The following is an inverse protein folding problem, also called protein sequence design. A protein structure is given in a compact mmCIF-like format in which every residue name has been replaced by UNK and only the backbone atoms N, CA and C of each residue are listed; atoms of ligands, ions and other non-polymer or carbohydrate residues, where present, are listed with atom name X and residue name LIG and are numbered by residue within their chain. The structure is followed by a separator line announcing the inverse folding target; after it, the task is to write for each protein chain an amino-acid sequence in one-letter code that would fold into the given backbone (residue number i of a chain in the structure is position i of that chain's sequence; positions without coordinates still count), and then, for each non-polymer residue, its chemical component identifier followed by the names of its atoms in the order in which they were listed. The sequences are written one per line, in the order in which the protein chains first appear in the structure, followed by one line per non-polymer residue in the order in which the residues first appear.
data_IF_469265334508
#
_entry.id   IF_469265334508
#
_cell.length_a   1.000
_cell.length_b   1.000
_cell.length_c   1.000
_cell.angle_alpha   90.00
_cell.angle_beta   90.00
_cell.angle_gamma   90.00
#
_symmetry.space_group_name_H-M   'P 1'
#
loop_
_entity.id
_entity.type
_entity.pdbx_description
1 polymer ?
#
# COMPACT_ATOMS: atom_id res chain seq x y z
N UNK A 1 10.31 37.12 1.58
CA UNK A 1 10.52 36.92 1.26
C UNK A 1 10.47 36.50 1.54
N UNK A 2 10.48 36.73 1.18
CA UNK A 2 10.47 35.79 1.14
C UNK A 2 10.42 35.75 0.77
N UNK A 3 10.58 35.47 1.16
CA UNK A 3 11.05 34.36 0.83
C UNK A 3 10.39 33.90 0.38
N UNK A 4 10.60 34.15 0.39
CA UNK A 4 10.56 33.22 -0.26
C UNK A 4 10.80 32.52 -0.58
N UNK A 5 10.76 33.27 -1.11
CA UNK A 5 10.71 32.36 -1.68
C UNK A 5 10.68 31.55 -1.64
N UNK A 6 10.64 31.29 -1.52
CA UNK A 6 11.11 30.26 -2.16
C UNK A 6 10.58 29.80 -1.98
N UNK A 7 11.14 29.08 -2.02
CA UNK A 7 10.50 28.64 -1.95
C UNK A 7 9.80 28.27 -2.74
N UNK A 8 10.00 27.92 -2.23
CA UNK A 8 8.36 27.88 -2.39
C UNK A 8 7.52 26.79 -3.58
N UNK A 9 8.62 26.81 -4.95
CA UNK A 9 7.62 25.87 -5.91
C UNK A 9 8.05 24.39 -5.73
N UNK A 10 8.96 23.98 -4.94
CA UNK A 10 8.95 22.85 -4.77
C UNK A 10 8.49 22.10 -3.61
N UNK A 11 8.31 22.68 -2.95
CA UNK A 11 7.51 22.25 -1.99
C UNK A 11 6.19 21.91 -2.05
N UNK A 12 5.79 22.06 -3.54
CA UNK A 12 4.47 22.09 -3.67
C UNK A 12 4.39 20.90 -3.81
N UNK A 13 5.26 20.11 -4.50
CA UNK A 13 4.92 18.66 -4.59
C UNK A 13 4.96 17.59 -3.49
N UNK A 14 5.58 18.19 -2.48
CA UNK A 14 5.09 17.40 -0.89
C UNK A 14 3.91 18.14 -0.08
N UNK A 15 3.22 19.21 -0.66
CA UNK A 15 2.11 19.47 -0.03
C UNK A 15 1.02 18.95 -0.45
N UNK A 16 0.83 18.64 -2.08
CA UNK A 16 0.08 17.44 -2.43
C UNK A 16 -0.33 16.52 -0.97
N UNK A 17 0.05 15.99 -0.91
CA UNK A 17 -0.12 14.71 0.63
C UNK A 17 -0.58 15.29 1.74
N UNK A 18 -1.48 15.49 2.36
CA UNK A 18 -2.39 16.27 3.23
C UNK A 18 -2.17 15.72 4.40
N UNK A 19 -1.80 13.99 4.60
CA UNK A 19 -1.78 13.39 5.62
C UNK A 19 -0.67 13.27 6.20
N UNK A 20 -0.49 12.77 7.66
CA UNK A 20 0.58 12.54 8.36
C UNK A 20 1.53 11.23 7.34
N UNK A 21 2.92 11.34 7.54
CA UNK A 21 3.66 10.13 6.74
C UNK A 21 2.94 8.46 7.24
N UNK A 22 3.18 7.76 6.26
CA UNK A 22 2.84 6.46 6.42
C UNK A 22 4.29 5.55 6.46
N UNK A 23 3.71 4.59 6.92
CA UNK A 23 4.92 3.17 6.63
C UNK A 23 4.00 2.06 5.46
N UNK A 24 4.70 2.23 4.54
CA UNK A 24 3.97 1.37 3.67
C UNK A 24 4.70 0.56 3.12
N UNK A 25 3.84 -1.05 3.33
CA UNK A 25 5.17 -2.43 2.69
C UNK A 25 4.51 -2.42 1.50
N UNK A 26 5.59 -2.55 0.03
CA UNK A 26 5.18 -2.92 -1.18
C UNK A 26 5.74 -3.95 -1.64
N UNK A 27 5.00 -4.84 -1.85
CA UNK A 27 4.74 -5.97 -2.85
C UNK A 27 4.92 -6.18 -4.18
N UNK A 28 5.77 -6.52 -4.89
CA UNK A 28 5.33 -6.55 -6.42
C UNK A 28 6.91 -7.10 -6.48
N UNK A 29 6.76 -7.89 -7.75
CA UNK A 29 7.81 -8.88 -8.69
C UNK A 29 8.30 -8.27 -9.87
N UNK A 30 7.52 -6.67 -10.06
CA UNK A 30 8.53 -6.13 -11.08
C UNK A 30 9.17 -5.18 -10.35
N UNK A 31 10.19 -5.34 -10.68
CA UNK A 31 11.19 -4.38 -10.86
C UNK A 31 11.19 -3.04 -10.88
N UNK A 32 11.00 -3.02 -11.95
CA UNK A 32 10.48 -1.42 -12.61
C UNK A 32 9.12 -0.78 -11.92
N UNK A 33 7.91 -1.87 -11.07
CA UNK A 33 6.97 -1.16 -10.90
C UNK A 33 7.40 -0.62 -8.71
N UNK A 34 8.23 -1.68 -8.91
CA UNK A 34 8.53 -1.46 -7.21
C UNK A 34 9.21 -0.31 -6.73
N UNK A 35 10.46 -0.19 -7.97
CA UNK A 35 11.14 1.05 -8.14
C UNK A 35 10.51 2.72 -8.00
N UNK A 36 9.44 2.20 -9.23
CA UNK A 36 8.28 3.52 -9.67
C UNK A 36 7.91 3.63 -8.30
N UNK A 37 7.26 2.59 -7.72
CA UNK A 37 5.89 3.33 -6.29
C UNK A 37 6.88 3.68 -5.17
N UNK A 38 8.64 3.17 -5.01
CA UNK A 38 8.81 3.30 -3.75
C UNK A 38 9.58 4.85 -3.51
N UNK A 39 9.95 5.12 -5.08
CA UNK A 39 10.52 6.29 -5.37
C UNK A 39 9.24 7.48 -5.10
N UNK A 40 8.44 7.51 -5.70
CA UNK A 40 7.50 8.55 -5.66
C UNK A 40 6.50 8.60 -4.36
N UNK A 41 6.53 7.46 -3.84
CA UNK A 41 5.94 7.55 -2.15
C UNK A 41 6.89 7.83 -1.28
N UNK A 42 8.58 7.77 -1.52
CA UNK A 42 10.06 8.08 -0.72
C UNK A 42 9.79 10.08 -0.60
N UNK A 43 9.10 10.28 -2.30
CA UNK A 43 9.33 12.09 -2.52
C UNK A 43 8.56 12.65 -2.01
N UNK A 44 6.97 11.54 -1.22
CA UNK A 44 5.92 12.41 -0.44
C UNK A 44 6.13 12.31 0.51
N UNK A 45 7.63 11.70 1.35
CA UNK A 45 7.69 11.73 2.67
C UNK A 45 6.90 10.14 3.76
N UNK A 46 6.93 9.23 2.35
CA UNK A 46 6.48 7.89 3.33
C UNK A 46 7.74 7.10 3.50
N UNK A 47 7.17 6.26 4.84
CA UNK A 47 8.66 5.20 4.83
C UNK A 47 8.29 3.65 4.14
N UNK A 48 8.62 3.69 3.10
CA UNK A 48 8.70 2.27 2.00
C UNK A 48 9.61 1.05 2.66
N UNK A 49 8.87 0.35 2.51
CA UNK A 49 9.79 -0.85 2.56
C UNK A 49 9.04 -1.85 1.45
N UNK A 50 9.98 -2.45 0.35
CA UNK A 50 9.84 -3.41 -0.63
C UNK A 50 10.65 -4.25 -0.75
N UNK A 51 9.46 -5.33 -1.52
CA UNK A 51 9.71 -6.92 -1.10
C UNK A 51 9.19 -7.47 -2.60
N UNK A 52 9.79 -8.48 -3.26
CA UNK A 52 9.36 -8.77 -4.33
C UNK A 52 8.40 -10.23 -4.51
N UNK A 53 8.02 -10.90 -3.77
CA UNK A 53 6.89 -11.73 -3.30
C UNK A 53 6.51 -11.93 -2.17
N UNK A 54 5.38 -12.67 -2.01
CA UNK A 54 4.21 -12.77 -1.43
C UNK A 54 5.01 -13.69 0.28
N UNK A 55 5.80 -14.34 -0.02
CA UNK A 55 6.81 -14.72 1.36
C UNK A 55 7.39 -13.66 2.28
N UNK A 56 7.87 -12.86 1.08
CA UNK A 56 8.80 -11.84 1.71
C UNK A 56 7.75 -10.81 2.72
N UNK A 57 7.10 -10.81 1.80
CA UNK A 57 5.72 -9.58 2.35
C UNK A 57 5.53 -10.26 3.59
N UNK A 58 5.06 -11.21 3.93
CA UNK A 58 4.26 -11.85 4.68
C UNK A 58 5.10 -11.99 6.40
N UNK A 59 6.47 -12.46 5.77
CA UNK A 59 7.72 -12.20 6.35
C UNK A 59 8.34 -10.78 7.41
N UNK A 60 8.17 -9.88 5.91
CA UNK A 60 8.07 -8.88 6.90
C UNK A 60 7.36 -7.83 7.12
N UNK A 61 5.88 -8.57 7.21
CA UNK A 61 5.23 -7.90 8.20
C UNK A 61 4.76 -8.10 9.32
N UNK A 62 5.47 -9.91 9.51
CA UNK A 62 5.62 -9.73 10.94
C UNK A 62 6.40 -9.28 11.95
N UNK A 63 7.59 -8.75 11.11
CA UNK A 63 8.88 -7.95 11.98
C UNK A 63 8.44 -6.68 12.03
N UNK A 64 7.13 -5.69 11.80
CA UNK A 64 7.22 -4.57 11.72
C UNK A 64 5.65 -4.48 11.63
N UNK A 65 5.74 -3.11 12.55
CA UNK A 65 4.16 -2.39 12.35
C UNK A 65 4.02 -1.48 10.93
N UNK A 66 3.08 -1.55 9.61
CA UNK A 66 3.01 -1.00 8.45
C UNK A 66 1.35 -0.17 8.97
N UNK A 67 1.13 1.15 8.04
CA UNK A 67 -0.14 1.64 7.83
C UNK A 67 -0.94 0.68 6.87
N UNK A 68 0.06 0.54 5.84
CA UNK A 68 -0.73 -0.15 4.62
C UNK A 68 0.12 -0.70 3.92
N UNK A 69 -0.57 -1.97 3.43
CA UNK A 69 0.28 -2.78 2.53
C UNK A 69 -0.30 -2.67 1.23
N UNK A 70 0.44 -2.48 -0.02
CA UNK A 70 -0.19 -2.95 -1.23
C UNK A 70 0.60 -4.08 -1.97
N UNK A 71 0.13 -5.20 -2.21
CA UNK A 71 -0.23 -6.23 -2.39
C UNK A 71 0.04 -6.59 -3.88
N UNK A 72 0.83 -6.92 -4.84
CA UNK A 72 0.60 -7.65 -6.05
C UNK A 72 -0.40 -8.79 -6.27
N UNK A 73 -0.91 -8.85 -6.90
CA UNK A 73 -1.91 -10.47 -7.05
C UNK A 73 -0.87 -11.68 -7.19
N UNK A 74 -0.14 -11.35 -8.52
CA UNK A 74 0.00 -12.07 -9.06
C UNK A 74 2.30 -11.69 -8.96
N UNK A 75 2.47 -13.02 -7.78
CA UNK A 75 3.85 -13.17 -7.60
C UNK A 75 4.04 -14.34 -7.65
N UNK A 76 5.96 -14.82 -7.75
CA UNK A 76 6.56 -16.13 -7.57
C UNK A 76 6.44 -16.40 -5.96
N UNK A 77 6.56 -17.72 -5.69
CA UNK A 77 7.03 -17.89 -4.30
C UNK A 77 5.55 -18.62 -3.56
N UNK A 78 4.85 -17.43 -3.72
CA UNK A 78 3.82 -17.60 -2.78
C UNK A 78 2.79 -15.75 -3.40
N UNK A 79 1.78 -15.83 -4.19
CA UNK A 79 0.97 -15.11 -4.86
C UNK A 79 0.40 -13.86 -3.43
N UNK A 80 -0.45 -12.70 -4.09
CA UNK A 80 -0.85 -11.82 -3.07
C UNK A 80 -2.13 -12.23 -2.17
N UNK A 81 -2.65 -13.13 -2.82
CA UNK A 81 -3.86 -13.52 -2.08
C UNK A 81 -3.21 -14.73 -1.00
N UNK A 82 -2.70 -15.42 -1.06
CA UNK A 82 -2.00 -16.25 0.16
C UNK A 82 -1.25 -15.65 0.82
N UNK A 83 -0.71 -14.42 0.60
CA UNK A 83 0.02 -14.07 1.11
C UNK A 83 -0.58 -12.75 2.42
N UNK A 84 -1.71 -12.47 1.91
CA UNK A 84 -2.80 -11.97 2.50
C UNK A 84 -3.36 -12.83 3.40
N UNK A 85 -3.68 -13.78 2.89
CA UNK A 85 -4.46 -15.59 4.23
C UNK A 85 -3.47 -15.11 4.86
N UNK A 86 -2.44 -15.53 4.94
CA UNK A 86 -1.44 -15.32 6.07
C UNK A 86 -1.19 -14.26 6.92
N UNK A 87 -1.14 -12.97 6.56
CA UNK A 87 -1.19 -11.93 7.38
C UNK A 87 -2.24 -11.58 8.47
N UNK A 88 -3.62 -11.89 7.54
CA UNK A 88 -4.83 -12.40 8.31
C UNK A 88 -5.07 -13.24 9.47
N UNK A 89 -4.09 -14.06 9.46
CA UNK A 89 -3.97 -15.30 10.47
C UNK A 89 -3.47 -15.00 11.08
N UNK A 90 -2.16 -14.45 10.39
CA UNK A 90 -1.23 -13.58 11.63
C UNK A 90 -2.01 -12.77 13.03
N UNK A 91 -2.51 -12.06 12.26
CA UNK A 91 -2.93 -10.56 12.73
C UNK A 91 -4.34 -11.37 13.96
N UNK A 92 -4.65 -12.23 13.37
CA UNK A 92 -5.82 -12.85 14.49
C UNK A 92 -4.89 -13.58 15.95
N UNK A 93 -3.75 -13.53 15.64
CA UNK A 93 -3.00 -14.39 16.89
C UNK A 93 -2.49 -13.26 17.54
N UNK A 94 -2.52 -12.12 17.04
CA UNK A 94 -2.13 -10.77 17.66
C UNK A 94 -3.17 -10.45 18.51
N UNK A 95 -3.94 -9.99 19.11
CA UNK A 95 -5.23 -9.85 19.14
C UNK A 95 -4.76 -7.65 19.47
N UNK A 96 -4.31 -7.72 20.49
CA UNK A 96 -3.75 -6.21 20.81
C UNK A 96 -3.55 -5.06 19.85
N UNK A 97 -3.32 -6.10 18.02
CA UNK A 97 -3.22 -5.60 17.14
C UNK A 97 -3.47 -5.35 16.05
N UNK A 98 -4.19 -4.07 15.66
CA UNK A 98 -5.08 -3.87 14.99
C UNK A 98 -5.37 -4.50 13.73
N UNK A 99 -5.40 -4.59 12.83
CA UNK A 99 -5.86 -5.02 11.46
C UNK A 99 -5.03 -3.98 10.13
N UNK A 100 -4.35 -4.37 9.52
CA UNK A 100 -3.68 -3.54 8.54
C UNK A 100 -4.57 -3.40 6.92
N UNK A 101 -4.66 -2.24 6.89
CA UNK A 101 -5.39 -2.19 5.55
C UNK A 101 -4.69 -2.80 4.57
N UNK A 102 -4.63 -3.82 4.00
CA UNK A 102 -4.20 -4.40 2.55
C UNK A 102 -4.81 -3.73 1.08
N UNK A 103 -3.46 -3.55 0.17
CA UNK A 103 -4.57 -2.95 -1.19
C UNK A 103 -3.68 -3.91 -2.10
N UNK A 104 -4.96 -4.27 -3.06
CA UNK A 104 -4.64 -5.17 -4.07
C UNK A 104 -3.99 -4.76 -4.67
N UNK A 105 -2.98 -4.08 -6.03
CA UNK A 105 -2.51 -3.95 -6.93
C UNK A 105 -2.59 -4.89 -7.94
N UNK A 106 -3.18 -4.43 -9.40
CA UNK A 106 -3.35 -5.69 -10.10
C UNK A 106 -3.93 -4.62 -11.24
N UNK A 107 -3.36 -5.46 -12.49
CA UNK A 107 -3.63 -4.93 -14.12
C UNK A 107 -4.86 -5.19 -14.50
N UNK A 108 -5.82 -6.23 -13.59
CA UNK A 108 -6.90 -6.65 -13.77
C UNK A 108 -8.17 -5.99 -13.41
N UNK A 109 -9.24 -5.64 -14.80
CA UNK A 109 -10.17 -4.88 -14.42
C UNK A 109 -11.52 -5.93 -14.11
N UNK A 110 -12.00 -6.78 -14.09
CA UNK A 110 -12.80 -7.87 -14.07
C UNK A 110 -13.39 -7.81 -12.57
N UNK A 111 -14.61 -7.22 -12.89
CA UNK A 111 -15.12 -7.08 -10.87
C UNK A 111 -15.68 -8.23 -10.60
N UNK A 112 -15.13 -9.58 -11.54
CA UNK A 112 -15.32 -11.16 -10.14
C UNK A 112 -14.18 -11.08 -9.45
N UNK A 113 -12.94 -10.63 -10.20
CA UNK A 113 -11.83 -10.72 -9.30
C UNK A 113 -11.94 -10.04 -8.82
N UNK A 114 -12.08 -8.51 -8.62
CA UNK A 114 -12.23 -7.53 -7.43
C UNK A 114 -12.97 -8.41 -6.01
N UNK A 115 -14.54 -8.72 -6.48
CA UNK A 115 -14.98 -9.14 -5.86
C UNK A 115 -14.01 -10.44 -4.87
N UNK A 116 -13.36 -11.29 -5.57
CA UNK A 116 -12.26 -12.22 -5.31
C UNK A 116 -11.20 -11.72 -4.38
N UNK A 117 -10.50 -10.77 -4.79
CA UNK A 117 -9.67 -10.12 -3.79
C UNK A 117 -10.43 -9.40 -2.21
N UNK A 118 -11.51 -8.61 -2.73
CA UNK A 118 -12.26 -8.28 -1.32
C UNK A 118 -12.62 -9.44 -0.13
N UNK A 119 -13.28 -10.45 -0.72
CA UNK A 119 -13.22 -11.54 0.30
C UNK A 119 -11.83 -12.38 0.63
N UNK A 120 -10.46 -12.28 0.41
CA UNK A 120 -9.61 -12.86 0.49
C UNK A 120 -9.55 -12.13 1.89
N UNK A 121 -9.66 -10.35 2.03
CA UNK A 121 -8.92 -10.21 3.00
C UNK A 121 -8.67 -8.93 3.18
N UNK A 122 -8.78 -8.33 1.32
CA UNK A 122 -7.75 -6.90 1.08
C UNK A 122 -8.70 -5.89 1.20
N UNK A 123 -8.80 -5.07 1.13
CA UNK A 123 -9.22 -3.70 1.76
C UNK A 123 -9.82 -2.26 0.53
N UNK A 124 -9.07 -3.16 -0.39
CA UNK A 124 -8.99 -1.87 -1.92
C UNK A 124 -8.22 -2.66 -3.04
N UNK A 125 -8.77 -2.04 -3.61
CA UNK A 125 -8.07 -2.33 -5.07
C UNK A 125 -7.63 -1.21 -6.08
N UNK A 126 -6.20 -1.12 -6.29
CA UNK A 126 -5.79 -0.16 -7.40
C UNK A 126 -5.22 -0.98 -8.71
N UNK A 127 -5.52 -0.44 -9.64
CA UNK A 127 -5.60 -0.68 -10.88
C UNK A 127 -4.10 -0.24 -11.50
N UNK A 128 -3.46 -1.08 -11.83
CA UNK A 128 -2.14 -0.85 -13.06
C UNK A 128 -2.29 -0.37 -14.17
N UNK A 129 -1.72 0.49 -14.92
CA UNK A 129 -0.52 1.24 -14.88
C UNK A 129 -0.85 2.00 -13.29
N UNK A 130 -0.21 1.90 -12.28
CA UNK A 130 -0.29 2.98 -10.91
C UNK A 130 -0.27 4.48 -11.73
N UNK A 131 -1.15 5.21 -11.31
CA UNK A 131 -1.61 7.15 -11.39
C UNK A 131 -0.76 7.53 -10.70
N UNK A 132 0.00 7.93 -10.64
CA UNK A 132 1.66 8.64 -9.93
C UNK A 132 0.50 9.70 -9.25
N UNK A 133 0.16 10.91 -10.00
CA UNK A 133 -0.74 11.59 -9.85
C UNK A 133 -2.00 11.59 -8.07
N UNK A 134 -2.58 10.45 -8.31
CA UNK A 134 -3.74 9.95 -7.32
C UNK A 134 -3.18 8.66 -5.96
N UNK A 135 -2.19 8.15 -6.61
CA UNK A 135 -1.88 7.06 -6.15
C UNK A 135 -2.17 7.18 -4.32
N UNK A 136 -1.20 8.20 -4.25
CA UNK A 136 -1.36 8.52 -2.11
C UNK A 136 -2.68 8.71 -2.33
N UNK A 137 -3.34 10.14 -3.07
CA UNK A 137 -5.05 10.55 -2.37
C UNK A 137 -5.97 9.03 -2.62
N UNK A 138 -5.54 8.25 -3.19
CA UNK A 138 -6.63 6.67 -3.66
C UNK A 138 -5.91 5.72 -2.14
N UNK A 139 -4.74 5.83 -1.97
CA UNK A 139 -4.22 4.88 -0.48
C UNK A 139 -5.11 5.74 0.58
N UNK A 140 -5.19 6.82 0.55
CA UNK A 140 -5.65 7.44 1.91
C UNK A 140 -7.32 7.22 1.85
N UNK A 141 -7.91 7.27 0.74
CA UNK A 141 -8.77 7.39 0.85
C UNK A 141 -9.58 5.60 1.26
N UNK A 142 -8.83 4.55 0.48
CA UNK A 142 -8.90 3.27 1.17
C UNK A 142 -8.90 3.51 2.83
N UNK A 143 -7.84 3.64 3.31
CA UNK A 143 -7.21 3.42 4.47
C UNK A 143 -8.35 4.40 5.05
N UNK A 144 -9.12 5.30 4.79
CA UNK A 144 -9.79 6.41 5.48
C UNK A 144 -11.75 5.46 5.34
N UNK A 145 -11.68 4.48 4.61
CA UNK A 145 -12.70 3.57 4.67
C UNK A 145 -12.45 1.90 5.64
N UNK A 146 -11.25 2.08 5.15
CA UNK A 146 -11.16 1.07 6.30
C UNK A 146 -11.50 1.67 8.13
N UNK A 147 -10.96 2.91 8.12
CA UNK A 147 -10.64 3.03 9.97
C UNK A 147 -12.65 3.27 10.23
N UNK A 148 -13.04 3.86 9.01
CA UNK A 148 -14.59 3.65 9.11
C UNK A 148 -14.97 2.81 9.65
N UNK A 149 -14.73 1.47 8.92
CA UNK A 149 -15.66 0.42 9.66
C UNK A 149 -15.80 0.43 10.77
N UNK A 150 -14.92 0.31 11.36
CA UNK A 150 -14.05 0.01 13.37
C UNK A 150 -14.91 0.92 13.95
N UNK A 151 -15.87 2.05 13.38
CA UNK A 151 -16.64 2.49 14.42
C UNK A 151 -18.06 2.89 14.04
#
# INVERSE_FOLDING_TARGET
MNGSNGEISKPADKKKDLGPPLKILVADDTAVNLALATKLLKRRGHDITSVEDGLQAFETFKKASFDVVLMDIHMPVMDGLESTAKIREFEASQPSRPPTPIIAMTANNEKSDHETYLKSGMNGIITKPMNIKTLVSQIREIIAGFSGRFF
#
